data_IF_227568953397
#
_entry.id   IF_227568953397
#
_cell.length_a   1.000
_cell.length_b   1.000
_cell.length_c   1.000
_cell.angle_alpha   90.00
_cell.angle_beta   90.00
_cell.angle_gamma   90.00
#
_symmetry.space_group_name_H-M   'P 1'
#
loop_
_entity.id
_entity.type
_entity.pdbx_description
1 polymer ?
#
# COMPACT_ATOMS: atom_id res chain seq x y z
N UNK A 1 36.63 -34.83 30.03
CA UNK A 1 35.59 -33.59 29.04
C UNK A 1 34.97 -32.22 29.93
N UNK A 2 34.57 -31.22 29.73
CA UNK A 2 33.94 -30.22 30.20
C UNK A 2 32.70 -30.02 30.66
N UNK A 3 32.40 -30.55 31.66
CA UNK A 3 30.95 -30.00 31.57
C UNK A 3 30.60 -28.41 32.32
N UNK A 4 29.51 -27.95 31.09
CA UNK A 4 28.91 -26.44 31.40
C UNK A 4 28.02 -26.42 32.41
N UNK A 5 27.91 -26.60 33.12
CA UNK A 5 26.52 -26.39 34.18
C UNK A 5 25.77 -25.26 34.71
N UNK A 6 24.27 -25.28 34.29
CA UNK A 6 23.72 -24.38 34.36
C UNK A 6 22.67 -24.24 35.80
N UNK A 7 22.14 -23.03 36.17
CA UNK A 7 21.31 -23.56 37.36
C UNK A 7 20.18 -22.11 37.18
N UNK A 8 19.14 -22.46 35.95
CA UNK A 8 18.23 -21.21 35.24
C UNK A 8 17.43 -20.16 37.05
N UNK A 9 17.68 -21.06 38.01
CA UNK A 9 16.95 -20.31 39.20
C UNK A 9 17.68 -19.11 39.42
N UNK A 10 19.06 -19.61 40.17
CA UNK A 10 19.35 -18.76 40.49
C UNK A 10 20.32 -17.57 39.69
N UNK A 11 20.26 -18.37 38.46
CA UNK A 11 21.21 -17.63 36.89
C UNK A 11 22.27 -17.90 37.12
N UNK A 12 23.29 -18.33 37.82
CA UNK A 12 24.83 -18.86 37.93
C UNK A 12 25.36 -20.11 36.77
N UNK A 13 26.23 -19.93 36.37
CA UNK A 13 26.87 -21.10 35.59
C UNK A 13 28.14 -21.26 36.08
N UNK A 14 28.86 -22.91 36.03
CA UNK A 14 30.19 -23.22 36.35
C UNK A 14 30.36 -24.31 35.90
N UNK A 15 31.65 -24.33 35.06
CA UNK A 15 32.11 -24.86 34.35
C UNK A 15 32.92 -26.13 34.97
N UNK A 16 32.68 -27.51 35.15
CA UNK A 16 33.75 -28.78 35.97
C UNK A 16 34.04 -29.56 35.11
N UNK A 17 35.56 -29.39 35.33
CA UNK A 17 36.25 -30.70 34.34
C UNK A 17 36.52 -32.14 34.63
N UNK A 18 35.81 -32.94 33.72
CA UNK A 18 35.74 -34.92 34.39
C UNK A 18 36.31 -35.05 33.30
N UNK A 19 37.11 -36.13 33.88
CA UNK A 19 38.53 -37.03 33.43
C UNK A 19 38.38 -38.10 33.29
N UNK A 20 37.40 -38.44 34.52
CA UNK A 20 36.81 -40.09 34.88
C UNK A 20 35.60 -40.61 34.00
N UNK A 21 36.15 -41.22 32.48
CA UNK A 21 35.62 -41.79 31.96
C UNK A 21 33.64 -42.80 32.40
N UNK A 22 34.05 -43.40 33.42
CA UNK A 22 32.79 -44.50 34.08
C UNK A 22 31.77 -43.32 34.34
N UNK A 23 32.41 -42.01 35.36
CA UNK A 23 31.07 -40.95 35.37
C UNK A 23 30.91 -40.33 33.67
N UNK A 24 31.43 -40.28 32.63
CA UNK A 24 31.03 -39.85 31.54
C UNK A 24 30.09 -41.04 30.79
N UNK A 25 30.27 -41.92 31.17
CA UNK A 25 29.23 -42.92 30.21
C UNK A 25 27.86 -43.28 30.32
N UNK A 26 27.74 -42.55 31.75
CA UNK A 26 25.54 -42.09 32.15
C UNK A 26 25.12 -41.54 30.70
N UNK A 27 26.01 -40.41 30.32
CA UNK A 27 25.76 -39.09 29.18
C UNK A 27 25.63 -39.80 27.56
N UNK A 28 26.94 -40.83 27.42
CA UNK A 28 26.85 -41.10 26.14
C UNK A 28 25.46 -42.02 25.85
N UNK A 29 25.15 -42.14 24.17
CA UNK A 29 23.83 -42.27 23.43
C UNK A 29 22.22 -41.35 23.81
N UNK A 30 22.37 -41.02 25.22
CA UNK A 30 21.54 -39.72 25.39
C UNK A 30 21.32 -38.76 24.20
N UNK A 31 20.00 -38.06 24.35
CA UNK A 31 20.18 -37.34 23.11
C UNK A 31 19.90 -35.61 23.78
N UNK A 32 20.28 -34.44 23.15
CA UNK A 32 19.89 -33.38 23.35
C UNK A 32 18.28 -33.11 23.68
N UNK A 33 18.32 -32.05 24.74
CA UNK A 33 17.07 -32.63 25.71
C UNK A 33 16.47 -33.73 26.81
N UNK A 34 17.02 -34.49 26.54
CA UNK A 34 16.87 -35.90 27.87
C UNK A 34 17.36 -35.30 29.26
N UNK A 35 16.62 -35.95 29.90
CA UNK A 35 17.15 -35.47 31.45
C UNK A 35 17.56 -36.29 32.21
N UNK A 36 18.56 -36.78 32.56
CA UNK A 36 19.48 -37.83 33.21
C UNK A 36 19.58 -37.51 34.86
N UNK A 37 19.48 -38.43 35.70
CA UNK A 37 20.12 -37.95 37.31
C UNK A 37 21.58 -37.87 37.22
N UNK A 38 22.40 -37.34 37.99
CA UNK A 38 23.83 -36.78 38.48
C UNK A 38 24.39 -37.37 39.31
N UNK A 39 23.64 -38.25 39.93
CA UNK A 39 23.96 -38.90 41.21
C UNK A 39 25.78 -39.61 41.03
N UNK A 40 25.90 -40.32 39.44
CA UNK A 40 26.89 -40.69 39.28
C UNK A 40 28.53 -40.18 39.34
N UNK A 41 28.20 -38.50 39.04
CA UNK A 41 29.08 -38.07 39.30
C UNK A 41 29.83 -38.11 40.35
N UNK A 42 29.13 -37.71 41.83
CA UNK A 42 29.59 -38.06 43.13
C UNK A 42 28.62 -37.38 43.92
N UNK A 43 28.82 -37.73 45.31
CA UNK A 43 27.31 -37.26 46.91
C UNK A 43 26.86 -35.83 46.33
N UNK A 44 28.27 -34.63 45.66
CA UNK A 44 27.40 -33.44 45.66
C UNK A 44 26.40 -33.62 44.84
N UNK A 45 26.13 -34.18 43.70
CA UNK A 45 24.95 -34.39 42.76
C UNK A 45 24.31 -35.01 42.96
N UNK A 46 23.81 -35.93 44.50
CA UNK A 46 22.88 -36.64 44.62
C UNK A 46 21.43 -36.01 44.68
N UNK A 47 20.58 -36.83 43.72
CA UNK A 47 19.00 -35.81 43.67
C UNK A 47 19.08 -34.94 42.83
N UNK A 48 20.76 -34.72 42.06
CA UNK A 48 20.39 -33.82 41.43
C UNK A 48 19.65 -34.20 39.76
N UNK A 49 18.92 -33.47 39.20
CA UNK A 49 18.39 -33.94 37.65
C UNK A 49 18.94 -32.66 36.46
N UNK A 50 19.57 -33.25 35.52
CA UNK A 50 19.88 -32.37 34.67
C UNK A 50 19.47 -32.89 33.13
N UNK A 51 19.62 -31.41 33.08
CA UNK A 51 18.92 -32.03 31.32
C UNK A 51 19.80 -31.57 30.07
N UNK A 52 20.32 -32.09 29.34
CA UNK A 52 21.36 -31.57 28.15
C UNK A 52 20.78 -31.17 27.10
N UNK A 53 21.39 -29.78 27.68
CA UNK A 53 21.10 -28.42 26.74
C UNK A 53 21.55 -28.33 25.08
N UNK A 54 22.89 -29.27 25.14
CA UNK A 54 23.62 -29.30 24.09
C UNK A 54 25.18 -29.46 24.02
N UNK A 55 25.95 -29.16 23.13
CA UNK A 55 27.22 -29.30 23.66
C UNK A 55 28.37 -28.62 22.04
N UNK A 56 29.60 -28.75 22.47
CA UNK A 56 30.40 -28.43 21.24
C UNK A 56 31.31 -29.87 21.25
N UNK A 57 31.36 -30.16 19.81
CA UNK A 57 32.67 -31.64 19.49
C UNK A 57 34.16 -30.77 19.28
N UNK A 58 35.08 -31.50 19.60
CA UNK A 58 36.57 -31.60 19.88
C UNK A 58 36.98 -30.83 19.08
N UNK A 59 36.76 -30.12 17.75
CA UNK A 59 37.09 -29.45 16.81
C UNK A 59 35.85 -28.73 16.60
N UNK A 60 35.41 -28.25 17.98
CA UNK A 60 34.42 -26.72 18.21
C UNK A 60 32.82 -26.89 17.73
N UNK A 61 32.78 -28.07 16.56
CA UNK A 61 31.80 -28.08 15.71
C UNK A 61 30.32 -28.22 16.97
N UNK A 62 29.28 -27.16 16.72
CA UNK A 62 28.56 -27.39 18.00
C UNK A 62 27.48 -28.48 17.66
N UNK A 63 26.66 -28.96 18.68
CA UNK A 63 25.48 -29.78 18.21
C UNK A 63 24.10 -29.02 18.08
N UNK A 64 23.41 -29.73 17.18
CA UNK A 64 22.03 -29.45 16.75
C UNK A 64 20.99 -30.58 16.78
N UNK A 65 19.97 -30.19 18.02
CA UNK A 65 18.90 -30.86 18.45
C UNK A 65 18.40 -31.20 16.52
N UNK A 66 17.69 -32.38 16.73
CA UNK A 66 16.64 -33.49 15.46
C UNK A 66 17.73 -33.66 14.63
N UNK A 67 19.00 -34.01 14.59
CA UNK A 67 20.04 -34.35 13.76
C UNK A 67 20.57 -35.69 14.48
N UNK A 68 19.76 -37.05 14.28
CA UNK A 68 19.73 -37.76 14.68
C UNK A 68 20.59 -39.23 14.38
N UNK A 69 22.15 -38.36 14.37
CA UNK A 69 23.27 -38.96 14.59
C UNK A 69 24.69 -38.69 16.00
N UNK A 70 25.53 -39.62 16.01
CA UNK A 70 26.69 -38.90 16.98
C UNK A 70 27.67 -38.13 16.14
N UNK A 71 27.52 -38.87 14.73
CA UNK A 71 28.81 -38.09 13.76
C UNK A 71 28.08 -36.73 13.22
N UNK A 72 28.85 -35.83 12.71
CA UNK A 72 28.63 -34.47 12.16
C UNK A 72 28.15 -34.68 10.55
N UNK A 73 26.91 -33.97 10.00
CA UNK A 73 26.37 -33.60 9.20
C UNK A 73 26.45 -32.56 8.32
N UNK A 74 26.58 -32.08 7.17
CA UNK A 74 26.78 -30.69 6.32
C UNK A 74 25.40 -30.51 5.91
N UNK A 75 24.87 -29.52 6.28
CA UNK A 75 23.30 -29.30 6.38
C UNK A 75 23.09 -28.01 5.97
N UNK A 76 22.10 -27.44 4.93
CA UNK A 76 21.80 -26.09 4.14
C UNK A 76 20.98 -25.54 5.72
N UNK A 77 21.69 -24.69 6.10
CA UNK A 77 20.80 -23.48 7.31
C UNK A 77 20.08 -22.63 6.74
N UNK A 78 19.18 -21.84 7.13
CA UNK A 78 18.71 -20.38 6.90
C UNK A 78 18.28 -19.59 8.26
N UNK A 79 17.90 -18.21 7.91
CA UNK A 79 17.45 -17.63 9.28
C UNK A 79 16.82 -18.31 10.43
N UNK A 80 16.88 -18.30 11.54
CA UNK A 80 15.97 -18.97 12.32
C UNK A 80 16.72 -20.02 12.78
N UNK A 81 17.33 -21.23 11.73
CA UNK A 81 17.72 -22.42 12.23
C UNK A 81 19.04 -22.34 13.35
N UNK A 82 19.08 -22.73 14.40
CA UNK A 82 20.47 -22.95 15.51
C UNK A 82 21.70 -23.14 14.37
N UNK A 83 23.06 -22.91 15.17
CA UNK A 83 24.10 -22.80 14.36
C UNK A 83 24.76 -21.93 13.45
N UNK A 84 23.71 -21.09 12.77
CA UNK A 84 24.07 -20.46 12.21
C UNK A 84 23.22 -19.28 12.05
N UNK A 85 23.87 -17.96 11.61
CA UNK A 85 23.12 -16.61 11.76
C UNK A 85 24.13 -15.51 10.04
N UNK A 86 22.82 -15.90 9.59
CA UNK A 86 23.13 -15.21 8.14
C UNK A 86 23.84 -13.85 8.09
N UNK A 87 24.23 -13.12 7.03
CA UNK A 87 24.93 -11.93 6.92
C UNK A 87 23.78 -11.35 5.57
N UNK A 88 23.54 -11.89 4.85
CA UNK A 88 22.60 -10.94 3.76
C UNK A 88 20.95 -11.72 4.21
N UNK A 89 20.12 -11.06 3.49
CA UNK A 89 18.55 -11.52 3.93
C UNK A 89 18.50 -12.54 2.60
N UNK A 90 17.50 -13.17 3.10
CA UNK A 90 17.61 -14.85 1.84
C UNK A 90 18.54 -15.73 2.25
N UNK A 91 19.92 -15.58 2.60
CA UNK A 91 20.63 -16.54 2.62
C UNK A 91 20.79 -17.52 3.31
N UNK A 92 21.25 -18.41 2.85
CA UNK A 92 21.45 -19.93 3.03
C UNK A 92 22.30 -20.29 2.46
N UNK A 93 23.40 -21.45 3.87
CA UNK A 93 24.29 -21.80 3.69
C UNK A 93 24.87 -23.52 4.20
N UNK A 94 25.59 -23.93 3.45
CA UNK A 94 25.59 -25.47 4.14
C UNK A 94 26.80 -25.44 4.64
N UNK A 95 26.30 -25.92 6.38
CA UNK A 95 27.81 -26.14 7.23
C UNK A 95 27.59 -27.52 7.75
N UNK A 96 28.85 -27.96 8.00
CA UNK A 96 29.24 -28.97 9.19
C UNK A 96 28.37 -28.59 10.49
N UNK A 97 27.84 -29.78 11.12
CA UNK A 97 26.92 -29.57 12.15
C UNK A 97 27.36 -31.02 12.91
N UNK A 98 27.25 -30.60 14.64
CA UNK A 98 27.29 -31.88 15.04
C UNK A 98 25.91 -32.56 15.73
N UNK A 99 25.70 -34.00 15.79
CA UNK A 99 24.70 -34.58 16.10
C UNK A 99 24.06 -34.21 17.23
N UNK A 100 23.03 -34.67 17.60
CA UNK A 100 22.44 -34.33 19.06
C UNK A 100 22.40 -35.79 19.77
N UNK A 101 23.03 -36.73 19.33
CA UNK A 101 23.67 -38.18 20.16
C UNK A 101 25.07 -37.99 20.75
N UNK A 102 24.82 -37.60 21.91
CA UNK A 102 26.32 -37.67 22.92
C UNK A 102 27.09 -38.71 23.30
N UNK A 103 28.65 -38.37 22.84
CA UNK A 103 29.52 -39.31 22.44
C UNK A 103 30.96 -38.89 22.92
N UNK A 104 31.81 -39.76 23.11
CA UNK A 104 33.16 -39.19 23.73
C UNK A 104 34.03 -38.34 22.81
N UNK A 105 33.40 -38.08 21.86
CA UNK A 105 34.33 -36.67 20.75
C UNK A 105 33.50 -35.37 20.85
N UNK A 106 33.42 -34.77 22.25
CA UNK A 106 32.52 -33.89 22.68
C UNK A 106 34.36 -33.26 23.53
N UNK A 107 34.20 -32.01 23.38
CA UNK A 107 35.14 -31.16 24.18
C UNK A 107 34.22 -30.68 25.23
N UNK A 108 33.11 -30.19 25.37
CA UNK A 108 32.23 -29.51 26.17
C UNK A 108 30.84 -30.36 26.35
N UNK A 109 30.40 -31.07 27.27
CA UNK A 109 28.92 -30.49 27.37
C UNK A 109 27.94 -29.84 28.05
N UNK A 110 26.88 -29.01 27.73
CA UNK A 110 26.11 -28.00 28.02
C UNK A 110 24.73 -28.61 29.34
N UNK A 111 24.59 -28.46 30.27
CA UNK A 111 23.67 -29.24 31.19
C UNK A 111 22.88 -28.14 31.90
N UNK A 112 21.59 -28.24 31.75
CA UNK A 112 20.55 -27.12 32.50
C UNK A 112 20.40 -28.28 33.97
N UNK A 113 20.32 -28.16 35.11
CA UNK A 113 19.60 -28.44 36.20
C UNK A 113 18.35 -27.88 36.39
N UNK A 114 17.40 -29.16 36.38
CA UNK A 114 15.84 -29.28 36.40
C UNK A 114 15.14 -29.34 37.56
N UNK A 115 16.30 -30.46 38.49
CA UNK A 115 15.75 -30.35 39.91
C UNK A 115 16.92 -30.21 40.75
N UNK A 116 17.09 -29.47 41.84
CA UNK A 116 17.91 -29.42 42.93
C UNK A 116 18.19 -30.82 43.72
N UNK A 117 19.45 -31.03 43.93
CA UNK A 117 19.72 -32.41 44.76
C UNK A 117 19.76 -31.96 46.26
N UNK A 118 19.96 -32.86 47.42
CA UNK A 118 20.13 -32.83 48.87
C UNK A 118 21.51 -31.54 49.04
N UNK A 119 22.56 -31.37 48.52
CA UNK A 119 23.28 -30.54 49.20
C UNK A 119 23.32 -29.62 47.98
N UNK A 120 24.35 -28.36 48.45
CA UNK A 120 24.45 -27.45 47.62
C UNK A 120 25.75 -27.31 47.03
N UNK A 121 26.07 -26.59 46.06
CA UNK A 121 27.35 -26.76 44.81
C UNK A 121 27.89 -25.46 45.06
N UNK A 122 29.38 -25.43 45.16
CA UNK A 122 29.73 -24.32 45.54
C UNK A 122 30.19 -23.30 44.53
N UNK A 123 29.13 -22.08 44.26
CA UNK A 123 29.10 -21.53 43.26
C UNK A 123 28.44 -21.71 42.14
N UNK A 124 27.47 -22.22 42.18
CA UNK A 124 26.38 -23.01 41.49
C UNK A 124 24.87 -22.97 42.01
N UNK A 125 24.57 -23.43 43.23
CA UNK A 125 23.10 -23.49 43.28
C UNK A 125 23.20 -22.37 45.08
N UNK A 126 24.57 -22.22 45.81
CA UNK A 126 24.77 -21.61 46.68
C UNK A 126 24.80 -19.93 46.30
N UNK A 127 25.20 -19.48 44.86
CA UNK A 127 25.35 -17.88 44.60
C UNK A 127 23.81 -17.89 43.77
N UNK A 128 23.65 -16.75 43.95
CA UNK A 128 22.48 -16.36 43.42
C UNK A 128 22.58 -14.86 42.49
N UNK A 129 22.78 -15.21 41.38
CA UNK A 129 22.94 -13.80 40.72
C UNK A 129 21.30 -12.79 39.76
N UNK A 130 21.58 -12.02 40.25
CA UNK A 130 20.07 -10.95 40.46
C UNK A 130 19.79 -10.74 38.56
N UNK A 131 18.46 -10.31 38.73
CA UNK A 131 18.28 -10.17 36.64
C UNK A 131 18.56 -8.82 36.32
N UNK A 132 19.69 -8.35 36.13
CA UNK A 132 20.21 -6.69 35.52
C UNK A 132 19.25 -6.30 35.00
N UNK A 133 17.75 -6.47 34.97
CA UNK A 133 17.15 -5.60 34.08
C UNK A 133 15.78 -5.74 34.64
N UNK A 134 14.96 -4.94 34.75
CA UNK A 134 13.41 -5.26 34.57
C UNK A 134 12.62 -5.03 33.59
N UNK A 135 11.28 -4.98 33.85
CA UNK A 135 10.38 -4.99 32.69
C UNK A 135 10.59 -3.59 32.01
N UNK A 136 10.91 -3.37 30.70
CA UNK A 136 10.44 -2.21 29.64
C UNK A 136 9.14 -1.99 29.51
N UNK A 137 8.21 -2.83 29.48
CA UNK A 137 7.02 -2.71 28.28
C UNK A 137 5.82 -2.47 29.59
N UNK A 138 4.82 -1.31 29.58
CA UNK A 138 3.90 -1.08 30.52
C UNK A 138 3.05 -2.40 31.21
N UNK A 139 2.97 -3.32 30.16
CA UNK A 139 2.07 -4.43 30.39
C UNK A 139 2.48 -5.71 31.16
N UNK A 140 3.87 -5.39 31.40
CA UNK A 140 4.95 -6.63 31.92
C UNK A 140 5.44 -5.97 32.95
N UNK A 141 5.35 -4.38 33.30
CA UNK A 141 5.16 -4.19 34.67
C UNK A 141 3.91 -3.41 35.69
N UNK A 142 3.15 -3.84 34.96
CA UNK A 142 1.38 -4.50 35.15
C UNK A 142 1.60 -5.65 35.84
N UNK A 143 2.43 -6.65 35.41
CA UNK A 143 2.10 -7.99 35.48
C UNK A 143 3.41 -8.16 36.63
N UNK A 144 4.42 -7.32 36.86
CA UNK A 144 5.54 -7.72 37.89
C UNK A 144 4.71 -7.19 39.59
N UNK A 145 3.83 -6.28 39.38
CA UNK A 145 3.65 -5.82 40.54
C UNK A 145 2.21 -5.87 40.77
N UNK A 146 1.44 -6.77 40.04
CA UNK A 146 0.06 -6.96 40.53
C UNK A 146 -0.83 -5.25 39.74
N UNK A 147 -0.64 -4.87 39.48
CA UNK A 147 -1.02 -3.75 39.10
C UNK A 147 -2.48 -3.38 38.27
N UNK A 148 -3.23 -2.78 38.72
CA UNK A 148 -4.43 -2.62 37.88
C UNK A 148 -4.42 -1.73 36.46
N UNK A 149 -5.62 -1.44 35.54
CA UNK A 149 -5.27 -0.54 34.63
C UNK A 149 -5.30 1.12 34.71
N UNK A 150 -5.52 1.16 35.91
CA UNK A 150 -5.70 2.69 36.73
C UNK A 150 -4.38 3.36 37.05
N UNK A 151 -3.73 2.40 37.56
CA UNK A 151 -2.33 2.78 37.89
C UNK A 151 -1.36 3.36 37.25
N UNK A 152 -0.86 4.42 37.70
CA UNK A 152 0.41 4.79 36.77
C UNK A 152 1.56 3.77 37.04
N UNK A 153 2.21 2.89 35.73
CA UNK A 153 3.39 2.45 35.67
C UNK A 153 4.77 3.16 35.81
N UNK A 154 4.60 4.83 35.50
CA UNK A 154 5.71 5.72 35.99
C UNK A 154 6.43 5.11 37.22
N UNK A 155 5.84 5.41 38.06
CA UNK A 155 6.39 5.14 39.35
C UNK A 155 6.74 3.88 39.91
N UNK A 156 6.27 2.98 39.67
CA UNK A 156 6.71 1.39 39.69
C UNK A 156 7.76 0.92 38.62
N UNK A 157 8.35 1.36 37.94
CA UNK A 157 9.65 1.27 37.11
C UNK A 157 10.82 1.00 37.80
N UNK A 158 11.41 -0.42 38.17
CA UNK A 158 12.42 -0.70 38.47
C UNK A 158 14.10 0.43 37.90
N UNK A 159 14.49 0.87 38.81
CA UNK A 159 15.50 2.29 38.13
C UNK A 159 16.62 0.88 39.03
N UNK A 160 17.77 1.00 37.88
CA UNK A 160 19.01 -0.15 37.71
C UNK A 160 20.16 1.19 38.71
N UNK A 161 20.94 1.69 40.20
CA UNK A 161 21.26 2.06 40.76
C UNK A 161 22.45 2.25 39.99
N UNK A 162 23.48 2.74 39.65
CA UNK A 162 24.92 3.12 39.22
C UNK A 162 25.81 3.63 40.22
N UNK A 163 26.39 3.06 40.85
CA UNK A 163 27.98 3.34 42.15
C UNK A 163 28.65 4.71 41.52
N UNK A 164 29.07 5.79 42.10
CA UNK A 164 30.23 6.27 42.03
C UNK A 164 31.54 5.90 40.82
N UNK A 165 31.48 6.29 39.87
CA UNK A 165 32.67 5.30 39.35
C UNK A 165 33.48 6.70 38.32
N UNK A 166 34.31 6.71 38.31
CA UNK A 166 35.30 7.46 37.43
C UNK A 166 35.13 9.44 36.88
N UNK A 167 35.25 9.35 38.49
CA UNK A 167 34.40 10.64 39.33
C UNK A 167 33.28 11.16 38.40
N UNK A 168 32.14 10.34 38.73
CA UNK A 168 30.44 10.18 38.51
C UNK A 168 29.81 10.07 39.40
N UNK A 169 29.47 10.89 40.31
CA UNK A 169 28.50 11.03 41.44
C UNK A 169 27.50 9.89 40.97
N UNK A 170 27.33 9.31 41.66
CA UNK A 170 26.47 7.62 42.01
C UNK A 170 24.86 8.23 41.23
N UNK A 171 24.12 7.44 40.43
CA UNK A 171 23.20 7.58 39.79
C UNK A 171 22.04 6.79 39.54
N UNK A 172 21.15 6.81 39.90
CA UNK A 172 19.97 6.21 38.91
C UNK A 172 19.85 5.82 37.40
N UNK A 173 19.25 4.71 36.68
CA UNK A 173 19.21 4.64 35.13
C UNK A 173 17.68 3.90 34.88
N UNK A 174 16.51 4.33 34.78
CA UNK A 174 15.30 3.94 34.46
C UNK A 174 15.31 3.68 32.91
N UNK A 175 14.70 2.77 32.52
CA UNK A 175 14.58 2.38 30.88
C UNK A 175 13.18 3.13 30.65
N UNK A 176 13.39 4.01 29.58
CA UNK A 176 12.21 4.64 28.85
C UNK A 176 10.77 3.54 28.24
N UNK A 177 9.58 3.35 29.14
CA UNK A 177 8.67 2.67 29.08
C UNK A 177 8.30 2.56 27.74
N UNK A 178 7.73 1.09 27.06
CA UNK A 178 7.18 0.98 25.92
C UNK A 178 6.10 0.64 26.15
N UNK A 179 4.80 0.91 25.01
CA UNK A 179 3.46 0.54 25.09
C UNK A 179 2.74 1.18 26.51
N UNK A 180 3.46 2.62 26.63
CA UNK A 180 2.56 3.42 27.66
C UNK A 180 1.71 4.26 26.75
N UNK A 181 -0.05 4.42 27.40
CA UNK A 181 -0.34 5.67 26.80
C UNK A 181 0.02 7.04 27.23
N UNK A 182 0.31 7.68 26.73
CA UNK A 182 0.07 9.01 27.01
C UNK A 182 -0.69 10.26 26.44
N UNK A 183 -0.64 11.44 26.97
CA UNK A 183 -1.87 12.42 26.03
C UNK A 183 -1.31 12.79 24.67
N UNK A 184 -0.20 12.72 24.57
CA UNK A 184 0.25 12.64 23.25
C UNK A 184 -0.30 11.59 22.39
N UNK A 185 0.07 10.57 22.28
CA UNK A 185 -0.57 9.42 21.93
C UNK A 185 -1.93 9.45 21.80
N UNK A 186 -2.96 9.67 22.62
CA UNK A 186 -4.07 10.37 22.09
C UNK A 186 -4.31 11.25 21.46
N UNK A 187 -3.60 12.44 21.48
CA UNK A 187 -3.72 13.58 20.56
C UNK A 187 -3.30 13.13 19.03
N UNK A 188 -2.56 12.38 18.97
CA UNK A 188 -2.06 11.94 17.97
C UNK A 188 -3.30 10.87 17.64
N UNK A 189 -4.52 9.92 18.28
CA UNK A 189 -5.08 9.07 17.77
C UNK A 189 -6.54 10.14 17.54
N UNK A 190 -6.80 11.24 18.51
CA UNK A 190 -7.38 12.63 17.76
C UNK A 190 -7.44 13.10 16.58
N UNK A 191 -6.32 13.05 16.40
CA UNK A 191 -5.93 14.02 14.93
C UNK A 191 -5.97 13.25 13.59
N UNK A 192 -5.61 12.05 14.09
CA UNK A 192 -6.01 11.16 12.79
C UNK A 192 -6.91 10.79 12.57
N UNK A 193 -7.61 10.44 13.31
CA UNK A 193 -9.58 10.59 13.11
C UNK A 193 -10.61 11.42 12.49
N UNK A 194 -9.77 13.05 12.85
CA UNK A 194 -9.88 14.78 12.59
C UNK A 194 -9.53 14.53 11.00
N UNK A 195 -8.58 13.88 10.46
CA UNK A 195 -8.07 14.23 8.95
C UNK A 195 -8.74 13.15 8.66
N UNK A 196 -9.53 12.15 8.87
CA UNK A 196 -10.21 11.17 8.52
C UNK A 196 -11.77 11.65 8.35
N UNK A 197 -12.17 12.39 9.23
CA UNK A 197 -13.28 13.30 8.69
C UNK A 197 -13.03 14.13 7.87
N UNK A 198 -12.73 15.18 7.67
CA UNK A 198 -11.64 16.10 6.91
C UNK A 198 -12.22 15.69 5.45
N UNK A 199 -11.58 14.56 5.23
CA UNK A 199 -11.22 13.88 3.71
C UNK A 199 -12.67 13.19 3.30
N UNK A 200 -13.75 13.23 4.44
CA UNK A 200 -14.80 12.11 3.80
C UNK A 200 -15.94 13.78 3.48
N UNK A 201 -15.32 14.62 4.45
CA UNK A 201 -16.33 15.99 4.27
C UNK A 201 -16.43 16.66 2.92
N UNK A 202 -14.44 16.44 2.63
CA UNK A 202 -14.02 17.58 1.55
C UNK A 202 -14.58 16.66 0.24
N UNK A 203 -14.84 15.29 0.44
CA UNK A 203 -14.97 14.46 -0.90
C UNK A 203 -16.52 14.61 -1.14
N UNK A 204 -17.52 14.33 -0.07
CA UNK A 204 -18.94 15.05 -0.04
C UNK A 204 -19.17 16.59 -1.03
N UNK A 205 -18.22 17.32 -0.18
CA UNK A 205 -18.44 18.79 -0.69
C UNK A 205 -18.30 18.71 -2.41
N UNK A 206 -17.02 18.28 -2.59
CA UNK A 206 -16.52 18.55 -3.85
C UNK A 206 -17.55 17.22 -5.28
N UNK A 207 -17.96 16.55 -4.23
CA UNK A 207 -18.78 15.37 -4.90
C UNK A 207 -20.65 16.51 -5.25
N UNK A 208 -21.11 17.50 -3.79
CA UNK A 208 -22.38 18.38 -4.29
C UNK A 208 -21.59 19.63 -5.32
N UNK A 209 -20.62 19.90 -4.93
CA UNK A 209 -20.36 20.84 -6.43
C UNK A 209 -20.46 20.48 -7.89
N UNK A 210 -19.78 19.48 -7.91
CA UNK A 210 -19.39 18.74 -9.08
C UNK A 210 -21.56 18.24 -9.77
N UNK A 211 -21.86 17.90 -8.90
CA UNK A 211 -23.50 17.66 -9.30
C UNK A 211 -23.94 18.63 -9.71
N UNK A 212 -23.94 20.07 -8.90
CA UNK A 212 -24.49 21.69 -8.89
C UNK A 212 -23.86 21.96 -10.42
N UNK A 213 -22.71 21.93 -11.03
CA UNK A 213 -22.09 22.40 -12.36
C UNK A 213 -22.82 21.27 -13.22
N UNK A 214 -22.67 19.77 -12.78
CA UNK A 214 -23.52 18.91 -13.84
C UNK A 214 -24.79 19.44 -14.03
N UNK A 215 -26.04 19.69 -13.16
CA UNK A 215 -27.28 20.36 -13.07
C UNK A 215 -27.06 21.58 -14.15
N UNK A 216 -25.96 22.57 -13.77
CA UNK A 216 -26.38 24.06 -14.68
C UNK A 216 -25.44 23.30 -16.02
N UNK A 217 -24.68 22.38 -16.62
CA UNK A 217 -24.38 22.18 -18.10
C UNK A 217 -25.47 21.76 -18.30
N UNK A 218 -26.42 20.57 -18.23
CA UNK A 218 -27.52 20.27 -18.72
C UNK A 218 -28.81 20.91 -18.82
N UNK A 219 -28.58 21.71 -17.77
CA UNK A 219 -29.94 23.00 -18.04
C UNK A 219 -29.41 24.00 -19.35
N UNK A 220 -28.19 24.29 -19.39
CA UNK A 220 -27.19 24.78 -20.52
C UNK A 220 -27.74 24.43 -21.84
N UNK A 221 -27.15 22.94 -22.07
CA UNK A 221 -27.45 22.18 -22.73
C UNK A 221 -28.98 22.05 -23.55
N UNK A 222 -30.60 21.79 -22.64
CA UNK A 222 -31.68 22.01 -22.39
C UNK A 222 -32.10 23.25 -23.50
N UNK A 223 -31.60 24.09 -22.65
CA UNK A 223 -31.95 25.51 -23.60
C UNK A 223 -30.84 25.83 -24.97
N UNK A 224 -29.99 25.42 -25.26
CA UNK A 224 -29.35 25.02 -26.46
C UNK A 224 -29.79 24.24 -27.18
N UNK A 225 -30.04 23.22 -26.77
CA UNK A 225 -31.00 22.27 -27.91
C UNK A 225 -32.45 22.92 -28.19
N UNK A 226 -33.10 23.70 -26.97
CA UNK A 226 -34.38 24.15 -27.11
C UNK A 226 -33.96 25.35 -28.49
N UNK A 227 -33.60 25.90 -28.23
CA UNK A 227 -32.70 27.61 -29.06
C UNK A 227 -32.68 26.88 -30.87
N UNK A 228 -31.74 25.93 -30.46
CA UNK A 228 -31.65 25.61 -31.88
C UNK A 228 -33.18 24.81 -32.93
N UNK A 229 -33.56 23.88 -31.42
CA UNK A 229 -35.07 23.06 -32.37
C UNK A 229 -36.18 24.20 -32.84
N UNK A 230 -35.99 25.67 -32.18
CA UNK A 230 -36.75 27.06 -32.36
C UNK A 230 -36.26 27.43 -33.43
N UNK A 231 -35.01 27.71 -33.99
CA UNK A 231 -34.68 28.33 -35.13
C UNK A 231 -34.44 27.32 -36.02
N UNK A 232 -34.66 25.99 -35.84
CA UNK A 232 -35.09 25.19 -36.66
C UNK A 232 -36.10 25.43 -37.55
N UNK A 233 -37.23 25.66 -36.39
CA UNK A 233 -38.66 25.68 -36.74
C UNK A 233 -38.73 26.55 -37.09
N UNK A 234 -38.82 28.16 -37.03
CA UNK A 234 -38.62 29.01 -37.66
C UNK A 234 -38.43 29.81 -38.91
N UNK A 235 -37.09 29.12 -39.27
CA UNK A 235 -36.59 28.89 -40.67
C UNK A 235 -37.36 27.91 -41.17
N UNK A 236 -38.41 27.24 -40.69
CA UNK A 236 -39.76 26.36 -41.64
C UNK A 236 -40.51 26.92 -41.88
N UNK A 237 -41.43 27.80 -41.09
CA UNK A 237 -42.15 28.35 -40.92
C UNK A 237 -42.04 29.92 -42.15
N UNK A 238 -40.92 30.36 -42.31
CA UNK A 238 -40.54 31.62 -42.85
C UNK A 238 -40.35 31.25 -44.78
N UNK A 239 -39.81 29.64 -44.52
CA UNK A 239 -39.48 29.22 -46.04
C UNK A 239 -41.02 28.42 -46.25
N UNK A 240 -41.92 28.21 -45.37
CA UNK A 240 -43.81 28.19 -45.62
C UNK A 240 -43.82 29.93 -46.26
N UNK A 241 -44.28 30.41 -45.28
CA UNK A 241 -44.22 32.04 -45.56
C UNK A 241 -43.93 32.42 -46.87
N UNK A 242 -43.12 32.03 -47.45
CA UNK A 242 -42.78 32.68 -48.66
C UNK A 242 -43.06 31.88 -49.49
N UNK A 243 -42.94 30.82 -49.68
CA UNK A 243 -43.79 29.97 -50.68
C UNK A 243 -45.51 30.72 -50.84
N UNK A 244 -46.10 30.69 -49.87
CA UNK A 244 -47.37 30.77 -50.02
C UNK A 244 -47.88 31.94 -50.55
N UNK A 245 -46.70 33.00 -50.24
CA UNK A 245 -46.65 34.56 -50.49
C UNK A 245 -46.30 34.44 -51.83
N UNK A 246 -45.23 33.60 -52.53
CA UNK A 246 -45.33 33.63 -54.42
C UNK A 246 -46.02 33.36 -54.70
N UNK A 247 -46.86 32.07 -54.19
CA UNK A 247 -48.13 31.66 -54.90
C UNK A 247 -48.92 33.04 -55.02
N UNK A 248 -49.41 33.68 -54.25
CA UNK A 248 -50.64 34.59 -54.28
C UNK A 248 -50.03 35.61 -55.39
N UNK A 249 -48.67 36.47 -55.31
CA UNK A 249 -47.69 37.01 -56.30
C UNK A 249 -48.45 36.27 -57.55
N UNK A 250 -47.96 35.59 -57.89
CA UNK A 250 -48.39 34.35 -58.95
C UNK A 250 -49.69 34.99 -59.52
N UNK A 251 -50.55 34.53 -58.68
CA UNK A 251 -52.21 34.14 -59.07
C UNK A 251 -52.30 35.86 -59.37
N UNK A 252 -52.07 36.65 -58.43
CA UNK A 252 -52.17 38.11 -58.61
C UNK A 252 -51.37 39.15 -60.27
N UNK A 253 -50.33 38.12 -60.71
CA UNK A 253 -49.49 38.18 -61.76
C UNK A 253 -50.11 37.63 -62.80
N UNK A 254 -50.82 36.81 -62.68
CA UNK A 254 -51.84 35.54 -63.85
C UNK A 254 -53.36 36.66 -64.19
N UNK A 255 -54.05 37.27 -63.32
CA UNK A 255 -54.98 38.02 -63.25
C UNK A 255 -54.56 39.75 -63.77
N UNK A 256 -53.65 40.06 -63.78
CA UNK A 256 -53.20 41.58 -64.25
C UNK A 256 -52.91 41.23 -65.94
N UNK A 257 -52.52 39.76 -66.23
CA UNK A 257 -51.89 39.69 -67.82
C UNK A 257 -53.15 39.27 -68.45
N UNK A 258 -54.28 38.83 -67.57
CA UNK A 258 -55.43 38.34 -68.88
C UNK A 258 -55.89 40.13 -69.21
N UNK A 259 -56.35 40.66 -67.97
CA UNK A 259 -57.33 42.36 -67.83
C UNK A 259 -56.15 43.20 -69.34
N UNK A 260 -54.95 42.82 -68.72
CA UNK A 260 -54.43 43.80 -69.99
C UNK A 260 -53.92 42.94 -71.33
N UNK A 261 -54.81 42.11 -71.51
CA UNK A 261 -54.76 41.25 -73.02
C UNK A 261 -56.07 41.90 -73.55
N UNK A 262 -57.08 42.14 -72.34
CA UNK A 262 -58.54 42.30 -73.01
C UNK A 262 -58.45 43.73 -73.91
N UNK A 263 -57.80 44.97 -72.72
CA UNK A 263 -57.36 46.18 -73.25
C UNK A 263 -57.12 46.57 -74.39
N UNK A 264 -55.56 45.73 -74.36
CA UNK A 264 -55.21 45.60 -75.59
C UNK A 264 -55.59 45.09 -77.14
N UNK A 265 -56.81 44.28 -77.04
CA UNK A 265 -57.51 44.10 -78.26
C UNK A 265 -58.76 45.00 -78.60
N UNK A 266 -59.00 45.79 -77.98
CA UNK A 266 -60.00 47.08 -78.17
C UNK A 266 -59.65 48.47 -79.18
N UNK A 267 -58.17 48.59 -78.16
CA UNK A 267 -57.28 49.81 -78.96
C UNK A 267 -57.13 49.25 -80.49
N UNK A 268 -56.65 48.18 -80.59
CA UNK A 268 -56.11 47.45 -82.23
C UNK A 268 -57.15 48.06 -82.81
N UNK A 269 -58.14 47.90 -82.87
CA UNK A 269 -59.77 47.67 -83.67
C UNK A 269 -59.81 49.29 -84.12
N UNK A 270 -59.93 50.28 -83.44
CA UNK A 270 -60.06 51.62 -83.82
C UNK A 270 -58.95 52.37 -84.14
N UNK A 271 -57.33 51.72 -84.27
CA UNK A 271 -56.16 52.34 -84.61
C UNK A 271 -56.04 51.70 -86.25
N UNK A 272 -57.30 50.42 -86.52
CA UNK A 272 -56.84 50.18 -88.23
C UNK A 272 -58.13 50.81 -89.60
N UNK A 273 -58.90 51.68 -88.39
CA UNK A 273 -59.46 52.74 -89.57
C UNK A 273 -59.09 53.80 -89.75
N UNK A 274 -58.33 54.72 -89.03
CA UNK A 274 -57.80 55.48 -89.35
C UNK A 274 -56.78 55.03 -90.73
N UNK A 275 -55.82 54.26 -89.86
CA UNK A 275 -54.75 54.69 -91.30
C UNK A 275 -55.19 54.13 -92.92
N UNK A 276 -56.27 53.91 -92.94
CA UNK A 276 -56.43 53.94 -94.23
C UNK A 276 -56.12 54.87 -95.38
N UNK A 277 -56.17 56.43 -94.31
CA UNK A 277 -55.80 57.54 -94.87
C UNK A 277 -54.39 57.63 -95.10
N UNK A 278 -53.59 57.02 -94.61
CA UNK A 278 -52.09 57.33 -94.17
C UNK A 278 -51.28 56.04 -95.06
N UNK A 279 -51.57 54.86 -95.86
CA UNK A 279 -51.13 54.13 -96.36
C UNK A 279 -49.98 54.84 -97.43
N UNK A 280 -49.15 55.64 -97.06
CA UNK A 280 -47.94 55.96 -97.92
C UNK A 280 -46.48 55.94 -97.66
N UNK A 281 -46.01 55.65 -96.68
CA UNK A 281 -44.72 55.67 -96.12
C UNK A 281 -43.58 54.69 -95.19
N UNK A 282 -42.80 53.77 -96.29
CA UNK A 282 -41.67 53.13 -95.31
C UNK A 282 -41.29 53.04 -94.07
N UNK A 283 -41.40 51.47 -94.08
CA UNK A 283 -40.00 50.34 -93.46
C UNK A 283 -39.05 50.25 -92.64
N UNK A 284 -39.35 49.12 -91.65
CA UNK A 284 -38.19 48.37 -90.89
C UNK A 284 -36.89 48.88 -90.38
N UNK A 285 -36.15 48.33 -89.08
CA UNK A 285 -36.78 46.88 -88.37
C UNK A 285 -35.52 46.78 -87.29
N UNK A 286 -35.25 45.17 -86.20
CA UNK A 286 -35.03 44.63 -84.86
C UNK A 286 -34.10 43.47 -85.18
N UNK A 287 -33.48 43.73 -83.93
CA UNK A 287 -32.53 42.72 -83.40
C UNK A 287 -32.44 42.23 -81.42
N UNK A 288 -31.87 41.31 -81.15
CA UNK A 288 -32.19 40.84 -79.66
C UNK A 288 -31.30 40.19 -78.32
N UNK A 289 -30.84 39.16 -77.93
CA UNK A 289 -30.67 39.12 -76.21
C UNK A 289 -29.85 37.63 -76.09
N UNK A 290 -29.62 37.30 -74.51
CA UNK A 290 -29.35 35.92 -73.51
C UNK A 290 -28.26 35.26 -73.57
N UNK A 291 -27.39 34.38 -72.98
CA UNK A 291 -27.80 34.27 -71.74
C UNK A 291 -26.49 33.09 -70.99
N UNK A 292 -25.90 32.53 -70.03
CA UNK A 292 -25.66 30.96 -69.22
C UNK A 292 -24.41 30.94 -68.51
N UNK A 293 -24.46 30.30 -67.10
CA UNK A 293 -24.18 28.88 -66.31
C UNK A 293 -22.52 28.47 -66.78
N UNK A 294 -21.82 28.28 -65.55
CA UNK A 294 -20.68 27.02 -65.64
C UNK A 294 -20.44 26.54 -64.25
N UNK A 295 -19.45 25.46 -64.05
CA UNK A 295 -19.23 24.34 -62.20
C UNK A 295 -18.08 23.24 -62.56
N UNK A 296 -17.74 23.61 -61.43
CA UNK A 296 -16.28 22.35 -60.73
C UNK A 296 -14.79 22.50 -60.43
N UNK A 297 -14.76 21.72 -59.97
CA UNK A 297 -13.22 21.74 -59.23
C UNK A 297 -12.48 20.85 -58.05
N UNK A 298 -11.50 19.51 -58.00
CA UNK A 298 -11.03 19.16 -56.66
C UNK A 298 -9.51 18.99 -56.83
N UNK A 299 -8.67 18.84 -55.90
CA UNK A 299 -6.80 18.83 -55.74
C UNK A 299 -6.42 20.22 -55.53
N UNK A 300 -4.99 20.05 -54.94
CA UNK A 300 -4.33 18.63 -54.75
C UNK A 300 -3.67 19.69 -53.02
N UNK A 301 -2.39 18.75 -52.41
CA UNK A 301 -2.06 18.99 -51.63
C UNK A 301 -0.42 19.95 -51.53
N UNK A 302 0.63 20.33 -50.48
CA UNK A 302 1.75 21.04 -50.76
C UNK A 302 2.29 20.86 -49.58
N UNK A 303 3.68 21.11 -49.81
CA UNK A 303 4.49 21.22 -48.11
C UNK A 303 4.88 22.46 -47.52
N UNK A 304 5.70 22.88 -46.54
CA UNK A 304 6.60 23.42 -46.33
C UNK A 304 7.13 23.20 -44.55
N UNK A 305 7.88 23.96 -43.55
CA UNK A 305 8.57 23.80 -43.01
C UNK A 305 8.23 25.60 -42.30
N UNK A 306 8.32 26.13 -41.43
CA UNK A 306 9.53 26.56 -40.75
C UNK A 306 9.17 26.82 -38.82
N UNK A 307 10.52 26.84 -38.15
CA UNK A 307 10.54 27.57 -36.99
C UNK A 307 9.24 28.13 -36.47
N UNK A 308 9.14 28.12 -35.07
CA UNK A 308 9.95 27.98 -34.11
C UNK A 308 10.52 29.28 -33.22
N UNK A 309 10.38 30.24 -32.73
CA UNK A 309 10.96 30.77 -31.63
C UNK A 309 10.46 30.21 -30.52
#
# INVERSE_FOLDING_TARGET
MKLNVSFPATGAQKTFEVMDDHKLRHFYDKRMGAEITADHLGDEWKGYVFKIAGGNDKQGFPMKQGVLTNTRVRLLLKKGHSCYRPRRTGERKRKSVRGCIVDQNLSALALIVVKKGEKDIPGLTDTTVPRRLGPKRASNIRKLYNLTKEDDVRQFVVKRPLPEKDGKKARTKAPKIQRLITPVVLQRKRHRLAIKKRRVESRKEAEAEYMKILHLRRRQERIRRRSRLSSMRDSRSSVGEERDKEKEKAAAKAAKKVAKKEAKKEVKKVTEAAKKADAKAKTKAEPKKAEKKAETGKKTAGDKKEKKV
#
